data_IF_740587021261
#
_entry.id   IF_740587021261
#
_cell.length_a   1.000
_cell.length_b   1.000
_cell.length_c   1.000
_cell.angle_alpha   90.00
_cell.angle_beta   90.00
_cell.angle_gamma   90.00
#
_symmetry.space_group_name_H-M   'P 1'
#
loop_
_entity.id
_entity.type
_entity.pdbx_description
1 polymer ?
#
# COMPACT_ATOMS: atom_id res chain seq x y z
N UNK A 1 -27.50 -16.12 16.58
CA UNK A 1 -26.92 -15.83 16.40
C UNK A 1 -27.41 -15.49 16.14
N UNK A 2 -27.10 -15.23 16.69
CA UNK A 2 -26.63 -14.82 16.08
C UNK A 2 -25.75 -14.84 14.85
N UNK A 3 -26.11 -15.52 14.70
CA UNK A 3 -25.09 -15.69 13.91
C UNK A 3 -25.05 -14.75 12.68
N UNK A 4 -24.24 -14.66 12.16
CA UNK A 4 -23.47 -13.35 11.91
C UNK A 4 -24.12 -13.37 10.52
N UNK A 5 -25.17 -12.77 10.13
CA UNK A 5 -25.33 -12.44 8.77
C UNK A 5 -24.52 -12.71 7.51
N UNK A 6 -23.08 -12.69 7.81
CA UNK A 6 -22.41 -12.77 7.06
C UNK A 6 -21.18 -13.53 7.50
N UNK A 7 -21.05 -14.51 6.78
CA UNK A 7 -19.81 -15.13 7.59
C UNK A 7 -18.25 -14.46 7.58
N UNK A 8 -17.73 -13.38 7.58
CA UNK A 8 -16.39 -12.81 7.41
C UNK A 8 -15.78 -13.26 8.39
N UNK A 9 -14.46 -13.75 7.94
CA UNK A 9 -13.31 -13.34 9.27
C UNK A 9 -12.32 -12.40 8.66
N UNK A 10 -12.28 -11.64 9.94
CA UNK A 10 -11.55 -10.87 10.41
C UNK A 10 -10.09 -10.89 9.53
N UNK A 11 -9.42 -12.16 9.43
CA UNK A 11 -8.06 -12.11 8.90
C UNK A 11 -8.03 -12.29 7.28
N UNK A 12 -8.93 -12.95 6.56
CA UNK A 12 -9.25 -13.06 5.31
C UNK A 12 -9.96 -11.18 4.81
N UNK A 13 -10.26 -10.46 5.73
CA UNK A 13 -10.75 -8.63 5.40
C UNK A 13 -8.78 -8.84 5.71
N UNK A 14 -8.02 -8.75 6.31
CA UNK A 14 -6.76 -7.98 6.23
C UNK A 14 -5.98 -8.57 5.33
N UNK A 15 -6.12 -10.05 4.81
CA UNK A 15 -5.64 -10.01 3.82
C UNK A 15 -5.86 -9.65 2.26
N UNK A 16 -7.33 -9.35 2.00
CA UNK A 16 -7.51 -9.40 1.03
C UNK A 16 -6.84 -7.43 0.50
N UNK A 17 -6.74 -6.92 2.30
CA UNK A 17 -6.75 -5.45 2.36
C UNK A 17 -4.96 -5.14 1.64
N UNK A 18 -4.61 -6.11 2.32
CA UNK A 18 -3.06 -6.62 1.79
C UNK A 18 -2.72 -6.58 0.53
N UNK A 19 -3.51 -6.71 -0.41
CA UNK A 19 -3.65 -6.70 -1.96
C UNK A 19 -4.33 -5.30 -2.82
N UNK A 20 -4.98 -4.67 -1.51
CA UNK A 20 -4.51 -3.29 -2.42
C UNK A 20 -6.23 -3.28 -2.49
N UNK A 21 -7.45 -4.35 -1.85
CA UNK A 21 -8.82 -3.97 -2.17
C UNK A 21 -9.21 -2.80 -1.72
N UNK A 22 -10.07 -2.21 -2.17
CA UNK A 22 -10.95 -1.28 -1.59
C UNK A 22 -12.40 -1.77 -0.77
N UNK A 23 -12.90 -0.89 0.15
CA UNK A 23 -13.94 -1.31 1.40
C UNK A 23 -15.07 -1.71 0.56
N UNK A 24 -15.12 -1.20 -0.87
CA UNK A 24 -16.46 -1.53 -1.74
C UNK A 24 -15.94 -3.20 -2.56
N UNK A 25 -14.74 -3.37 -2.75
CA UNK A 25 -14.67 -4.38 -3.65
C UNK A 25 -14.53 -5.98 -2.31
N UNK A 26 -14.30 -5.11 -1.21
CA UNK A 26 -14.10 -6.81 0.32
C UNK A 26 -15.79 -7.00 0.01
N UNK A 27 -16.13 -5.70 0.30
CA UNK A 27 -18.14 -5.79 0.37
C UNK A 27 -19.06 -6.66 -0.57
N UNK A 28 -18.17 -6.21 -1.84
CA UNK A 28 -18.81 -6.55 -3.16
C UNK A 28 -18.15 -8.57 -2.91
N UNK A 29 -17.32 -9.21 -2.40
CA UNK A 29 -17.11 -10.45 -2.42
C UNK A 29 -17.46 -11.06 -1.28
N UNK A 30 -17.85 -10.49 -0.19
CA UNK A 30 -18.83 -11.17 0.51
C UNK A 30 -20.10 -10.95 0.63
N UNK A 31 -20.95 -9.93 -0.25
CA UNK A 31 -21.62 -9.57 -0.87
C UNK A 31 -22.91 -8.80 0.62
N UNK A 32 -22.22 -8.04 1.28
CA UNK A 32 -22.56 -7.08 2.19
C UNK A 32 -21.87 -5.40 1.99
N UNK A 33 -22.69 -4.51 3.02
CA UNK A 33 -22.43 -3.55 2.86
C UNK A 33 -20.93 -2.80 2.96
N UNK A 34 -20.59 -1.79 2.36
CA UNK A 34 -19.06 -1.26 2.63
C UNK A 34 -18.88 -0.68 3.81
N UNK A 35 -20.41 -0.29 4.30
CA UNK A 35 -19.64 0.35 5.68
C UNK A 35 -19.70 -0.79 6.57
N UNK A 36 -20.15 -1.97 6.28
CA UNK A 36 -20.06 -2.88 7.81
C UNK A 36 -18.34 -3.27 7.74
N UNK A 37 -18.13 -3.39 6.69
CA UNK A 37 -16.29 -3.92 6.64
C UNK A 37 -16.19 -2.62 6.97
N UNK A 38 -16.07 -1.53 6.82
CA UNK A 38 -15.05 0.01 6.92
C UNK A 38 -15.26 0.05 8.84
N UNK A 39 -16.47 -0.48 9.40
CA UNK A 39 -16.91 -0.24 10.77
C UNK A 39 -16.37 -1.06 11.29
N UNK A 40 -16.85 -2.50 11.05
CA UNK A 40 -16.19 -3.69 12.07
C UNK A 40 -14.78 -4.26 11.53
N UNK A 41 -14.72 -3.99 10.37
CA UNK A 41 -13.59 -4.36 10.39
C UNK A 41 -12.09 -3.45 10.09
N UNK A 42 -12.08 -2.45 10.78
CA UNK A 42 -11.22 -1.47 10.51
C UNK A 42 -9.61 -1.55 10.94
N UNK A 43 -9.81 -2.07 12.16
CA UNK A 43 -8.17 -2.72 12.59
C UNK A 43 -7.75 -3.62 11.29
N UNK A 44 -8.51 -4.71 10.79
CA UNK A 44 -7.91 -5.49 10.04
C UNK A 44 -7.42 -4.84 8.47
N UNK A 45 -8.42 -4.18 8.31
CA UNK A 45 -8.31 -3.30 6.97
C UNK A 45 -6.53 -2.09 7.25
N UNK A 46 -6.66 -1.84 8.13
CA UNK A 46 -5.59 -0.67 8.56
C UNK A 46 -3.97 -1.94 8.39
N UNK A 47 -4.40 -3.24 9.07
CA UNK A 47 -2.99 -3.80 9.13
C UNK A 47 -3.00 -4.26 8.04
N UNK A 48 -3.78 -5.05 7.69
CA UNK A 48 -3.59 -5.21 6.06
C UNK A 48 -2.84 -4.63 5.06
N UNK A 49 -3.45 -3.20 4.79
CA UNK A 49 -2.94 -2.58 3.98
C UNK A 49 -1.51 -1.90 4.31
N UNK A 50 -0.99 -1.86 5.57
CA UNK A 50 0.00 -1.77 5.95
C UNK A 50 1.25 -2.90 5.42
N UNK A 51 0.75 -4.09 5.70
CA UNK A 51 1.08 -5.06 5.33
C UNK A 51 1.79 -5.43 3.71
N UNK A 52 0.46 -4.83 3.04
CA UNK A 52 0.64 -4.68 1.40
C UNK A 52 1.39 -3.35 1.17
N UNK A 53 1.28 -2.87 1.54
CA UNK A 53 3.00 -1.33 0.92
C UNK A 53 3.88 -2.01 1.46
N UNK A 54 4.00 -2.33 2.64
CA UNK A 54 5.82 -3.11 2.75
C UNK A 54 6.38 -4.14 1.99
N UNK A 55 5.25 -5.12 1.28
CA UNK A 55 5.81 -6.13 0.70
C UNK A 55 5.49 -5.46 -0.66
N UNK A 56 4.64 -4.21 -1.22
CA UNK A 56 5.04 -3.43 -2.84
C UNK A 56 6.52 -2.92 -2.12
N UNK A 57 7.02 -2.34 -1.12
CA UNK A 57 8.25 -1.99 -1.06
C UNK A 57 9.07 -2.57 -0.78
N UNK A 58 9.08 -3.82 -0.86
CA UNK A 58 10.03 -5.04 -1.16
C UNK A 58 10.32 -5.51 -2.24
N UNK A 59 9.40 -5.42 -2.72
CA UNK A 59 9.32 -5.92 -4.49
C UNK A 59 9.95 -4.29 -4.90
N UNK A 60 9.43 -3.19 -4.72
CA UNK A 60 10.20 -2.19 -5.72
C UNK A 60 11.79 -2.07 -5.36
N UNK A 61 12.08 -2.24 -4.18
CA UNK A 61 13.33 -2.04 -3.49
C UNK A 61 14.37 -3.53 -4.45
N UNK A 62 14.01 -4.39 -4.19
CA UNK A 62 14.67 -5.67 -5.01
C UNK A 62 14.45 -5.66 -6.86
N UNK A 63 13.57 -4.74 -6.88
CA UNK A 63 13.67 -4.41 -8.73
C UNK A 63 14.80 -3.45 -8.74
N UNK A 64 14.80 -2.48 -7.55
CA UNK A 64 15.74 -1.63 -8.10
C UNK A 64 17.00 -2.21 -7.95
N UNK A 65 17.16 -2.65 -6.95
CA UNK A 65 18.96 -3.51 -6.88
C UNK A 65 19.27 -4.01 -8.18
N UNK A 66 17.97 -5.16 -8.46
CA UNK A 66 18.16 -5.45 -9.69
C UNK A 66 19.15 -4.67 -10.97
N UNK A 67 18.57 -3.22 -10.98
CA UNK A 67 19.14 -2.34 -11.90
C UNK A 67 17.60 -1.66 -12.95
N UNK A 68 16.30 -2.04 -12.43
CA UNK A 68 15.58 -1.76 -13.17
C UNK A 68 15.59 -0.18 -12.80
N UNK A 69 15.77 0.32 -14.31
CA UNK A 69 15.81 1.62 -14.32
C UNK A 69 14.56 2.26 -13.74
N UNK A 70 13.38 2.12 -14.29
CA UNK A 70 11.94 2.93 -14.01
C UNK A 70 12.06 2.49 -12.39
N UNK A 71 12.20 1.90 -11.45
CA UNK A 71 11.75 1.53 -10.52
C UNK A 71 13.10 2.85 -10.07
N UNK A 72 14.06 2.67 -10.05
CA UNK A 72 15.09 3.77 -9.79
C UNK A 72 14.78 4.95 -9.51
N UNK A 73 13.98 5.19 -10.88
CA UNK A 73 13.83 6.63 -11.05
C UNK A 73 12.42 7.07 -10.05
N UNK A 74 11.57 6.09 -9.86
CA UNK A 74 10.49 5.95 -9.47
C UNK A 74 10.55 6.09 -7.93
N UNK A 75 11.32 5.79 -7.07
CA UNK A 75 11.53 5.58 -5.94
C UNK A 75 12.73 6.74 -5.59
N UNK A 76 13.09 7.03 -6.52
CA UNK A 76 14.20 8.26 -6.33
C UNK A 76 13.20 9.43 -6.01
N UNK A 77 12.12 9.50 -6.74
CA UNK A 77 11.42 10.72 -6.41
C UNK A 77 10.49 10.46 -5.30
N UNK A 78 9.90 9.69 -4.94
CA UNK A 78 8.85 8.84 -3.89
C UNK A 78 9.57 9.49 -2.54
N UNK A 79 10.85 8.84 -2.46
CA UNK A 79 11.44 8.92 -1.36
C UNK A 79 12.48 9.70 -0.93
N UNK A 80 13.07 10.43 -1.92
CA UNK A 80 14.16 11.27 -1.97
C UNK A 80 13.84 12.69 -2.91
N UNK A 81 12.95 13.15 -2.98
CA UNK A 81 12.05 14.08 -3.27
C UNK A 81 12.82 14.57 -5.12
N UNK A 82 13.14 13.64 -5.91
CA UNK A 82 14.19 13.64 -6.82
C UNK A 82 12.64 14.31 -7.90
N UNK A 83 13.03 15.12 -8.64
CA UNK A 83 12.44 15.70 -10.42
C UNK A 83 13.17 15.55 -11.11
N UNK A 84 12.63 15.30 -12.50
CA UNK A 84 12.48 15.45 -13.82
C UNK A 84 12.88 16.74 -14.12
N UNK A 85 12.70 17.71 -13.19
CA UNK A 85 12.58 18.97 -13.53
C UNK A 85 13.74 19.41 -13.16
N UNK A 86 14.78 20.07 -13.68
CA UNK A 86 16.19 20.39 -12.66
C UNK A 86 15.79 21.72 -12.02
N UNK A 87 15.17 22.69 -12.37
CA UNK A 87 13.90 23.88 -11.99
C UNK A 87 13.69 23.09 -10.19
N UNK A 88 13.51 21.93 -10.19
CA UNK A 88 12.17 21.44 -9.05
C UNK A 88 13.53 20.77 -8.51
N UNK A 89 14.71 20.72 -8.46
CA UNK A 89 15.73 19.96 -7.78
C UNK A 89 16.60 20.88 -7.14
N UNK A 90 15.80 22.35 -7.41
CA UNK A 90 16.94 22.78 -6.52
C UNK A 90 16.32 22.68 -4.73
N UNK A 91 14.87 22.04 -4.95
CA UNK A 91 14.83 21.60 -3.31
C UNK A 91 15.38 20.78 -2.68
N UNK A 92 15.79 19.54 -3.39
CA UNK A 92 16.89 18.60 -3.42
C UNK A 92 17.77 19.15 -2.97
N UNK A 93 18.48 18.52 -1.54
CA UNK A 93 19.73 19.08 -1.52
C UNK A 93 20.41 17.52 -1.19
N UNK A 94 21.44 17.36 -1.72
CA UNK A 94 22.61 16.39 -1.74
C UNK A 94 22.47 15.43 -0.09
N UNK A 95 22.20 14.51 -0.35
CA UNK A 95 21.84 13.79 1.06
C UNK A 95 23.97 13.67 1.27
N UNK A 96 23.91 14.05 3.13
CA UNK A 96 24.87 14.26 3.39
C UNK A 96 26.02 13.10 3.74
N UNK A 97 25.47 12.17 3.37
CA UNK A 97 26.35 11.15 3.16
C UNK A 97 27.03 10.81 1.56
N UNK A 98 26.73 11.56 0.37
CA UNK A 98 26.85 11.22 -0.38
C UNK A 98 27.89 12.21 -1.40
N UNK A 99 29.00 11.65 -1.68
CA UNK A 99 30.28 12.27 -1.92
C UNK A 99 30.02 12.66 -2.91
#
# INVERSE_FOLDING_TARGET
>A
MAKKKYDIDGEDVEKLASYGCANKEIADFYGCDPSLIGKSYSSFLIKGRAKGKMRLRQMQWKAAEKGATAMLIFLGKNLLGQSDNPNESDNNEPLPFID
#
